data_IF_532096129667
#
_entry.id   IF_532096129667
#
_cell.length_a   1.000
_cell.length_b   1.000
_cell.length_c   1.000
_cell.angle_alpha   90.00
_cell.angle_beta   90.00
_cell.angle_gamma   90.00
#
_symmetry.space_group_name_H-M   'P 1'
#
loop_
_entity.id
_entity.type
_entity.pdbx_description
1 polymer ?
#
# COMPACT_ATOMS: atom_id res chain seq x y z
N UNK A 1 52.18 14.88 11.20
CA UNK A 1 50.98 15.40 11.08
C UNK A 1 50.05 14.81 10.02
N UNK A 2 49.27 13.83 9.42
CA UNK A 2 48.64 13.54 8.12
C UNK A 2 47.99 12.19 8.32
N UNK A 3 48.09 11.78 9.62
CA UNK A 3 46.74 10.60 9.90
C UNK A 3 45.76 10.26 10.72
N UNK A 4 45.38 11.83 11.00
CA UNK A 4 44.60 11.47 12.28
C UNK A 4 43.14 11.72 11.62
N UNK A 5 42.88 11.99 10.51
CA UNK A 5 41.40 12.34 10.11
C UNK A 5 41.25 10.54 9.66
N UNK A 6 41.65 10.18 9.22
CA UNK A 6 41.77 8.70 8.57
C UNK A 6 40.96 7.77 10.31
N UNK A 7 41.34 7.55 11.03
CA UNK A 7 41.46 7.68 12.68
C UNK A 7 40.08 7.73 13.20
N UNK A 8 39.37 8.76 13.17
CA UNK A 8 38.36 9.72 13.46
C UNK A 8 36.94 9.15 12.53
N UNK A 9 37.18 9.07 10.83
CA UNK A 9 36.82 8.72 10.20
C UNK A 9 36.11 7.02 10.22
N UNK A 10 37.29 6.60 11.11
CA UNK A 10 37.27 4.94 11.46
C UNK A 10 36.38 4.61 12.42
N UNK A 11 36.57 5.63 13.44
CA UNK A 11 35.86 5.51 14.81
C UNK A 11 34.30 5.92 14.51
N UNK A 12 34.11 7.18 13.84
CA UNK A 12 32.53 7.48 13.40
C UNK A 12 32.14 5.87 12.62
N UNK A 13 32.69 5.31 11.97
CA UNK A 13 31.52 4.38 11.23
C UNK A 13 31.45 3.11 12.26
N UNK A 14 32.23 2.78 12.77
CA UNK A 14 32.31 1.75 14.41
C UNK A 14 31.42 2.46 15.41
N UNK A 15 31.08 3.55 15.83
CA UNK A 15 30.33 4.00 16.48
C UNK A 15 28.79 3.82 15.82
N UNK A 16 28.48 4.19 14.60
CA UNK A 16 27.16 4.07 13.71
C UNK A 16 26.55 2.82 13.46
N UNK A 17 27.76 1.98 13.74
CA UNK A 17 27.68 0.51 13.38
C UNK A 17 26.89 0.30 14.91
N UNK A 18 27.56 0.29 15.50
CA UNK A 18 27.30 -0.18 16.96
C UNK A 18 25.93 0.45 17.72
N UNK A 19 25.69 1.84 17.50
CA UNK A 19 24.46 2.68 17.52
C UNK A 19 23.25 1.82 16.72
N UNK A 20 23.42 1.51 15.51
CA UNK A 20 22.48 0.89 14.45
C UNK A 20 22.24 -1.03 14.87
N UNK A 21 22.91 -1.38 15.89
CA UNK A 21 22.80 -2.58 16.13
C UNK A 21 21.87 -2.53 17.73
N UNK A 22 22.48 -1.52 18.05
CA UNK A 22 21.87 -0.69 19.69
C UNK A 22 20.66 -0.54 19.93
N UNK A 23 20.04 -0.12 18.59
CA UNK A 23 18.50 0.49 17.90
C UNK A 23 17.91 -0.62 17.64
N UNK A 24 18.47 -1.10 16.64
CA UNK A 24 17.98 -2.61 16.51
C UNK A 24 17.24 -3.82 17.28
N UNK A 25 17.83 -3.98 18.44
CA UNK A 25 17.00 -4.88 19.92
C UNK A 25 16.50 -3.94 20.39
N UNK A 26 15.65 -3.02 20.44
CA UNK A 26 14.31 -2.09 20.91
C UNK A 26 12.66 -2.01 19.82
N UNK A 27 13.26 -2.19 18.35
CA UNK A 27 12.61 -1.54 17.40
C UNK A 27 11.72 -2.68 16.61
N UNK A 28 10.37 -2.38 16.66
CA UNK A 28 10.14 -3.47 15.94
C UNK A 28 10.21 -3.81 14.65
N UNK A 29 9.84 -5.01 13.87
CA UNK A 29 10.26 -5.10 12.44
C UNK A 29 10.47 -4.21 11.07
N UNK A 30 8.57 -3.64 11.22
CA UNK A 30 8.55 -2.24 11.06
C UNK A 30 9.44 -1.32 10.57
N UNK A 31 9.96 -0.95 11.84
CA UNK A 31 10.64 0.44 11.60
C UNK A 31 12.07 -0.41 11.64
N UNK A 32 12.86 -1.25 11.63
CA UNK A 32 14.22 -1.98 11.22
C UNK A 32 13.69 -2.13 9.39
N UNK A 33 12.45 -2.36 9.05
CA UNK A 33 12.33 -2.34 7.35
C UNK A 33 12.12 -0.69 6.47
N UNK A 34 11.91 0.18 7.24
CA UNK A 34 12.14 1.10 7.53
C UNK A 34 13.59 2.14 7.44
N UNK A 35 14.52 1.46 8.58
CA UNK A 35 15.67 1.97 8.24
C UNK A 35 16.39 1.76 7.25
N UNK A 36 16.75 0.33 6.80
CA UNK A 36 16.89 -0.05 5.65
C UNK A 36 16.80 0.52 4.39
N UNK A 37 15.57 0.80 3.97
CA UNK A 37 15.20 1.93 2.77
C UNK A 37 16.08 3.28 3.11
N UNK A 38 15.80 4.01 4.41
CA UNK A 38 16.49 5.23 4.51
C UNK A 38 18.18 5.00 3.99
N UNK A 39 18.81 3.83 4.41
CA UNK A 39 19.93 3.55 4.49
C UNK A 39 20.31 4.16 3.26
N UNK A 40 19.49 3.06 2.37
CA UNK A 40 19.35 2.48 1.17
C UNK A 40 19.21 4.00 -0.08
N UNK A 41 18.30 4.49 0.51
CA UNK A 41 18.13 5.87 -0.37
C UNK A 41 19.51 6.74 0.08
N UNK A 42 19.91 7.09 0.75
CA UNK A 42 21.55 7.90 0.77
C UNK A 42 22.62 6.80 -0.12
N UNK A 43 22.99 6.22 0.41
CA UNK A 43 24.28 5.23 0.05
C UNK A 43 24.26 5.26 -1.35
N UNK A 44 22.74 4.78 -2.08
CA UNK A 44 22.66 4.38 -3.48
C UNK A 44 23.22 5.86 -4.11
N UNK A 45 22.68 6.94 -4.11
CA UNK A 45 22.71 8.41 -4.24
C UNK A 45 24.62 8.56 -4.14
N UNK A 46 24.70 8.27 -3.32
CA UNK A 46 26.34 9.03 -2.69
C UNK A 46 27.42 7.80 -3.86
N UNK A 47 26.94 6.63 -4.13
CA UNK A 47 27.71 5.44 -4.90
C UNK A 47 27.75 6.27 -6.17
N UNK A 48 26.15 6.41 -6.37
CA UNK A 48 26.43 7.13 -8.14
C UNK A 48 27.05 8.42 -8.20
N UNK A 49 26.95 9.25 -7.32
CA UNK A 49 27.68 10.48 -7.11
C UNK A 49 29.33 10.18 -7.76
N UNK A 50 29.97 9.41 -6.58
CA UNK A 50 31.07 9.07 -6.52
C UNK A 50 31.98 8.05 -7.79
N UNK A 51 30.99 7.25 -8.23
CA UNK A 51 31.44 7.29 -9.64
C UNK A 51 31.14 8.34 -11.01
N UNK A 52 30.79 9.10 -10.75
CA UNK A 52 30.61 10.22 -11.47
C UNK A 52 31.72 10.91 -11.38
N UNK A 53 32.12 11.15 -10.39
CA UNK A 53 33.41 12.15 -9.81
C UNK A 53 34.93 11.40 -10.57
N UNK A 54 34.52 9.88 -10.82
CA UNK A 54 35.80 9.69 -11.31
C UNK A 54 35.97 9.01 -12.68
N UNK A 55 34.82 9.99 -13.35
CA UNK A 55 34.87 9.73 -15.18
C UNK A 55 34.48 8.28 -15.24
N UNK A 56 33.45 7.89 -14.87
CA UNK A 56 33.01 6.36 -15.36
C UNK A 56 31.87 5.98 -15.11
N UNK A 57 30.91 7.20 -15.99
CA UNK A 57 29.67 7.24 -16.40
C UNK A 57 29.29 5.64 -17.24
N UNK A 58 29.72 4.98 -17.39
CA UNK A 58 29.22 4.26 -17.94
C UNK A 58 28.65 3.00 -16.98
N UNK A 59 30.00 2.64 -16.18
CA UNK A 59 29.13 1.79 -14.87
C UNK A 59 27.92 1.98 -13.87
N UNK A 60 28.12 3.58 -13.70
CA UNK A 60 26.76 4.32 -13.05
C UNK A 60 25.57 4.13 -13.49
N UNK A 61 25.64 3.97 -15.31
CA UNK A 61 24.14 4.01 -16.09
C UNK A 61 23.79 2.56 -15.65
N UNK A 62 25.03 1.26 -15.49
CA UNK A 62 24.60 0.58 -15.17
C UNK A 62 23.84 -0.29 -14.10
N UNK A 63 24.46 0.55 -13.04
CA UNK A 63 23.98 0.57 -11.64
C UNK A 63 22.49 0.97 -11.44
N UNK A 64 22.64 2.03 -11.86
CA UNK A 64 20.74 2.05 -12.60
C UNK A 64 20.28 1.64 -12.85
N UNK A 65 20.50 1.03 -13.95
CA UNK A 65 19.72 -0.25 -14.84
C UNK A 65 19.18 -1.62 -14.02
N UNK A 66 20.63 -2.05 -13.14
CA UNK A 66 20.21 -2.49 -11.79
C UNK A 66 19.22 -2.84 -10.64
N UNK A 67 19.21 -1.34 -10.62
CA UNK A 67 18.42 -1.03 -9.43
C UNK A 67 17.34 -0.76 -9.78
N UNK A 68 17.03 0.16 -10.63
CA UNK A 68 15.86 0.56 -11.10
C UNK A 68 14.78 -0.29 -11.16
N UNK A 69 14.63 -1.67 -11.61
CA UNK A 69 13.78 -2.53 -11.54
C UNK A 69 13.22 -3.23 -9.98
N UNK A 70 14.18 -2.64 -9.35
CA UNK A 70 13.98 -2.92 -7.72
C UNK A 70 13.51 -1.66 -7.32
N UNK A 71 14.02 -0.82 -7.53
CA UNK A 71 13.07 0.83 -7.21
C UNK A 71 11.18 0.64 -7.42
N UNK A 72 11.31 0.16 -8.60
CA UNK A 72 10.41 0.31 -9.01
C UNK A 72 9.12 -0.32 -8.99
N UNK A 73 9.70 -1.55 -7.94
CA UNK A 73 9.04 -2.76 -7.51
C UNK A 73 8.26 -2.08 -5.74
N UNK A 74 9.41 -1.16 -5.67
CA UNK A 74 9.38 -0.58 -3.80
C UNK A 74 8.57 0.33 -4.36
N UNK A 75 8.45 0.77 -5.28
CA UNK A 75 7.26 2.09 -5.52
C UNK A 75 6.24 1.64 -5.64
N UNK A 76 5.80 0.88 -6.60
CA UNK A 76 4.59 0.08 -6.74
C UNK A 76 4.17 -0.72 -5.72
N UNK A 77 5.44 -1.02 -4.80
CA UNK A 77 4.42 -1.87 -3.16
C UNK A 77 3.68 -0.85 -2.25
N UNK A 78 4.78 0.10 -2.07
CA UNK A 78 4.02 1.59 -1.72
C UNK A 78 2.75 2.08 -2.13
N UNK A 79 2.50 1.89 -3.73
CA UNK A 79 1.01 2.56 -3.90
C UNK A 79 0.16 1.68 -3.87
N UNK A 80 0.76 0.22 -3.87
CA UNK A 80 -0.14 -0.66 -3.94
C UNK A 80 -0.56 -1.01 -2.27
N UNK A 81 0.31 -1.03 -1.75
CA UNK A 81 -0.43 -1.18 0.04
C UNK A 81 -1.29 0.03 0.59
N UNK A 82 -1.03 1.53 -0.02
CA UNK A 82 -1.70 2.21 -0.18
C UNK A 82 -3.24 2.37 -0.88
N UNK A 83 -3.30 1.61 -1.85
CA UNK A 83 -4.99 0.95 -2.21
C UNK A 83 -5.37 0.02 -1.89
N UNK A 84 -4.11 -1.00 -1.38
CA UNK A 84 -4.83 -2.19 -0.43
C UNK A 84 -5.16 -1.98 0.66
N UNK A 85 -4.62 -1.33 1.08
CA UNK A 85 -5.07 -0.52 2.92
C UNK A 85 -6.78 -0.23 3.08
N UNK A 86 -7.49 0.23 1.73
CA UNK A 86 -8.77 0.18 1.93
C UNK A 86 -9.34 -0.55 1.31
N UNK A 87 -9.08 -1.95 0.75
CA UNK A 87 -9.13 -3.08 0.43
C UNK A 87 -9.05 -4.25 1.46
N UNK A 88 -8.69 -3.98 2.45
CA UNK A 88 -8.21 -4.94 3.51
C UNK A 88 -9.10 -4.55 4.93
N UNK A 89 -10.40 -3.54 4.34
CA UNK A 89 -11.56 -3.41 5.53
C UNK A 89 -12.42 -5.03 4.59
N UNK A 90 -11.86 -5.99 4.66
CA UNK A 90 -12.68 -7.03 4.70
C UNK A 90 -13.98 -7.41 5.19
N UNK A 91 -15.17 -6.69 4.58
CA UNK A 91 -16.53 -6.65 4.79
C UNK A 91 -16.52 -7.90 4.64
N UNK A 92 -16.91 -8.81 5.32
CA UNK A 92 -17.26 -10.75 5.04
C UNK A 92 -18.27 -10.32 4.57
N UNK A 93 -18.76 -10.13 2.97
CA UNK A 93 -19.70 -10.33 2.50
C UNK A 93 -21.13 -11.48 2.66
N UNK A 94 -20.70 -12.08 3.46
CA UNK A 94 -21.35 -13.63 4.07
C UNK A 94 -21.70 -12.83 5.60
N UNK A 95 -21.53 -12.04 5.92
CA UNK A 95 -21.64 -11.55 7.37
C UNK A 95 -22.50 -10.17 7.18
N UNK A 96 -23.01 -9.87 6.42
CA UNK A 96 -23.36 -8.63 6.17
C UNK A 96 -24.55 -8.03 6.94
N UNK A 97 -24.41 -6.88 7.69
CA UNK A 97 -25.49 -6.56 8.19
C UNK A 97 -26.61 -5.83 7.08
N UNK A 98 -28.32 -5.51 7.74
CA UNK A 98 -28.72 -5.26 6.87
C UNK A 98 -28.43 -3.43 7.19
N UNK A 99 -28.07 -2.86 8.06
CA UNK A 99 -27.89 -1.64 8.72
C UNK A 99 -26.33 -1.15 7.68
N UNK A 100 -25.57 -2.23 7.21
CA UNK A 100 -24.51 -2.06 6.34
C UNK A 100 -25.33 -1.95 4.87
N UNK A 101 -25.89 -3.47 4.71
CA UNK A 101 -26.73 -2.84 3.26
C UNK A 101 -27.35 -1.78 3.00
N UNK A 102 -28.29 -1.20 3.96
CA UNK A 102 -28.67 0.14 3.37
C UNK A 102 -27.53 1.18 3.35
N UNK A 103 -26.76 1.23 4.55
CA UNK A 103 -25.69 1.89 4.12
C UNK A 103 -24.91 2.40 2.31
N UNK A 104 -24.99 0.87 2.58
CA UNK A 104 -23.72 0.56 0.87
C UNK A 104 -24.98 0.63 -0.33
N UNK A 105 -26.17 0.49 -0.29
CA UNK A 105 -26.90 1.42 -1.41
C UNK A 105 -27.50 2.43 -0.89
N UNK A 106 -26.84 3.72 -0.31
CA UNK A 106 -27.11 4.79 0.42
C UNK A 106 -28.68 5.09 0.86
N UNK A 107 -29.40 3.92 1.28
CA UNK A 107 -30.53 3.92 1.22
C UNK A 107 -30.85 3.85 3.26
N UNK A 108 -32.27 4.90 3.83
CA UNK A 108 -32.56 4.72 4.74
C UNK A 108 -32.59 3.43 5.32
N UNK A 109 -32.77 3.10 6.88
CA UNK A 109 -33.20 1.98 7.49
C UNK A 109 -34.83 1.84 7.17
N UNK A 110 -35.32 0.38 6.17
CA UNK A 110 -36.79 0.39 6.70
C UNK A 110 -37.31 0.87 4.51
N UNK A 111 -36.19 1.13 3.69
CA UNK A 111 -36.43 1.39 2.47
C UNK A 111 -37.07 0.37 1.77
N UNK A 112 -38.05 0.53 0.80
CA UNK A 112 -39.13 -0.53 -0.25
C UNK A 112 -38.32 -1.15 -0.78
N UNK A 113 -38.29 -2.69 -1.13
CA UNK A 113 -37.95 -3.19 -1.80
C UNK A 113 -37.71 -2.72 -3.73
N UNK A 114 -38.49 -1.82 -3.82
CA UNK A 114 -38.25 -0.77 -5.35
C UNK A 114 -37.24 -0.15 -5.27
N UNK A 115 -37.10 0.83 -3.79
CA UNK A 115 -35.98 1.80 -3.57
C UNK A 115 -34.91 0.96 -3.66
N UNK A 116 -34.20 -0.42 -2.98
CA UNK A 116 -33.17 -1.34 -3.26
C UNK A 116 -32.99 -1.78 -4.38
N UNK A 117 -34.09 -2.09 -5.15
CA UNK A 117 -33.56 -2.62 -6.90
C UNK A 117 -33.38 -1.42 -7.79
N UNK A 118 -33.75 0.14 -6.99
CA UNK A 118 -33.70 1.47 -7.82
C UNK A 118 -31.51 1.80 -7.31
N UNK A 119 -31.78 1.83 -6.51
CA UNK A 119 -30.47 2.42 -6.03
C UNK A 119 -29.18 0.94 -6.41
N UNK A 120 -29.42 0.10 -6.92
CA UNK A 120 -28.80 -1.32 -6.99
C UNK A 120 -28.57 -0.58 -8.58
N UNK A 121 -29.30 -0.71 -9.14
CA UNK A 121 -29.70 -0.65 -10.62
C UNK A 121 -28.57 0.69 -11.04
N UNK A 122 -28.77 1.75 -10.42
CA UNK A 122 -27.78 3.14 -10.14
C UNK A 122 -26.12 3.15 -10.01
N UNK A 123 -26.17 2.01 -8.94
CA UNK A 123 -24.63 2.20 -8.45
C UNK A 123 -23.97 0.95 -9.41
N UNK A 124 -24.29 -0.57 -9.86
CA UNK A 124 -23.61 -0.89 -11.01
C UNK A 124 -23.61 -0.54 -11.87
N UNK A 125 -24.83 0.49 -12.64
CA UNK A 125 -24.03 1.22 -13.80
C UNK A 125 -23.26 2.52 -13.51
N UNK A 126 -22.86 2.60 -12.26
CA UNK A 126 -21.90 3.88 -12.16
C UNK A 126 -20.75 2.54 -11.96
N UNK A 127 -20.48 1.51 -11.41
CA UNK A 127 -19.63 0.91 -10.78
C UNK A 127 -19.42 -0.73 -12.04
N UNK A 128 -19.24 -0.73 -13.10
CA UNK A 128 -19.37 -1.46 -13.89
C UNK A 128 -18.26 -2.11 -13.85
N UNK A 129 -17.29 -3.30 -13.69
CA UNK A 129 -16.19 -3.53 -14.34
C UNK A 129 -15.69 -2.73 -15.42
N UNK A 130 -16.43 -3.30 -16.32
CA UNK A 130 -16.02 -3.20 -17.73
C UNK A 130 -15.54 -1.66 -18.30
N UNK A 131 -16.35 -0.55 -17.62
CA UNK A 131 -16.05 0.60 -17.87
C UNK A 131 -15.55 1.43 -16.70
N UNK A 132 -14.44 1.12 -15.87
CA UNK A 132 -13.58 1.51 -14.65
C UNK A 132 -14.05 1.20 -13.57
N UNK A 133 -14.84 0.59 -13.06
CA UNK A 133 -15.55 -0.36 -11.89
C UNK A 133 -14.18 -1.03 -11.57
N UNK A 134 -14.58 -0.67 -9.83
CA UNK A 134 -13.32 -1.79 -8.87
C UNK A 134 -14.79 -2.95 -8.79
N UNK A 135 -14.36 -4.48 -9.32
CA UNK A 135 -14.85 -5.90 -8.72
C UNK A 135 -15.42 -5.91 -7.79
N UNK A 136 -14.85 -5.59 -6.83
CA UNK A 136 -14.99 -5.46 -5.32
C UNK A 136 -16.14 -4.83 -5.12
N UNK A 137 -16.39 -3.54 -5.69
CA UNK A 137 -17.14 -2.69 -5.01
C UNK A 137 -18.74 -2.98 -5.60
N UNK A 138 -18.58 -3.46 -7.01
CA UNK A 138 -19.57 -4.20 -7.76
C UNK A 138 -20.59 -5.64 -7.14
N UNK A 139 -19.57 -6.49 -6.54
CA UNK A 139 -19.25 -7.81 -5.19
C UNK A 139 -20.04 -7.42 -4.31
N UNK A 140 -19.43 -6.16 -3.44
CA UNK A 140 -19.85 -5.31 -2.44
C UNK A 140 -21.74 -4.60 -2.36
N UNK A 141 -21.67 -3.96 -3.47
CA UNK A 141 -23.25 -3.85 -4.24
C UNK A 141 -24.30 -4.77 -4.01
N UNK A 142 -23.48 -5.84 -4.83
CA UNK A 142 -24.63 -7.06 -4.72
C UNK A 142 -24.92 -7.81 -3.63
N UNK A 143 -24.03 -7.99 -2.97
CA UNK A 143 -24.26 -8.95 -1.72
C UNK A 143 -25.14 -7.55 -0.45
N UNK A 144 -25.02 -6.42 -0.88
CA UNK A 144 -26.26 -5.52 0.08
C UNK A 144 -27.32 -5.74 -0.88
N UNK A 145 -27.82 -5.68 -2.08
CA UNK A 145 -28.83 -5.96 -2.01
C UNK A 145 -29.54 -7.59 -1.85
N UNK A 146 -28.56 -8.88 -2.09
CA UNK A 146 -29.00 -10.06 -1.91
C UNK A 146 -29.67 -10.06 0.04
N UNK A 147 -29.18 -8.95 0.76
CA UNK A 147 -29.36 -9.24 1.97
C UNK A 147 -30.73 -8.85 2.30
N UNK A 148 -30.96 -7.57 1.47
CA UNK A 148 -32.25 -6.84 1.57
C UNK A 148 -33.66 -7.60 1.05
N UNK A 149 -33.08 -8.02 -0.20
CA UNK A 149 -34.29 -8.54 -0.67
C UNK A 149 -34.40 -10.12 -0.16
N UNK A 150 -33.39 -10.50 0.21
CA UNK A 150 -33.84 -12.62 0.68
C UNK A 150 -34.85 -12.08 1.96
N UNK A 151 -34.66 -11.13 3.00
CA UNK A 151 -35.42 -10.59 3.50
C UNK A 151 -37.02 -10.41 3.44
N UNK A 152 -37.07 -9.42 2.22
CA UNK A 152 -38.67 -9.27 1.59
C UNK A 152 -39.44 -10.63 0.76
N UNK A 153 -39.02 -11.42 0.28
CA UNK A 153 -39.43 -12.74 0.26
C UNK A 153 -39.91 -13.84 1.47
N UNK A 154 -39.16 -13.28 2.06
CA UNK A 154 -39.83 -14.27 3.94
C UNK A 154 -40.95 -13.58 4.65
N UNK A 155 -41.09 -12.60 4.09
CA UNK A 155 -42.14 -11.40 5.15
C UNK A 155 -43.41 -11.14 4.19
N UNK A 156 -43.46 -12.23 3.16
CA UNK A 156 -45.21 -12.40 2.11
C UNK A 156 -45.65 -13.50 2.43
#
# INVERSE_FOLDING_TARGET
>A
MRAMPILLLGAGIILLGVFLVFFQKGSTIDAQKALWRFVLLIIIPLALFYLILLGRSLPALLVLFIVAPLVVKEIKSLRTEGAIAKEDEAIDLTALSKAEAYKILGLEDGASAEDVKSAHARLIKKNHPDQEGNAWLAAKINAARDVLLEKSDKDV
#
